data_IF_833148132105
#
_entry.id   IF_833148132105
#
_cell.length_a   1.000
_cell.length_b   1.000
_cell.length_c   1.000
_cell.angle_alpha   90.00
_cell.angle_beta   90.00
_cell.angle_gamma   90.00
#
_symmetry.space_group_name_H-M   'P 1'
#
loop_
_entity.id
_entity.type
_entity.pdbx_description
1 polymer ?
#
# COMPACT_ATOMS: atom_id res chain seq x y z
N UNK A 1 5.07 8.76 22.36
CA UNK A 1 4.29 8.39 22.06
C UNK A 1 4.63 9.17 20.51
N UNK A 2 4.57 8.13 19.33
CA UNK A 2 5.06 8.59 18.08
C UNK A 2 4.21 9.83 17.33
N UNK A 3 3.95 10.40 16.69
CA UNK A 3 3.22 11.54 16.07
C UNK A 3 2.70 10.05 14.63
N UNK A 4 1.73 10.33 14.02
CA UNK A 4 1.63 9.66 12.81
C UNK A 4 2.88 9.68 12.07
N UNK A 5 3.20 10.84 11.77
CA UNK A 5 3.95 11.37 10.49
C UNK A 5 5.63 10.84 10.64
N UNK A 6 5.85 10.15 12.68
CA UNK A 6 6.88 9.98 12.82
C UNK A 6 6.83 8.15 12.33
N UNK A 7 5.43 7.87 13.12
CA UNK A 7 5.21 6.27 12.55
C UNK A 7 5.34 6.04 11.54
N UNK A 8 4.62 6.64 10.58
CA UNK A 8 4.87 6.47 9.12
C UNK A 8 6.23 6.44 8.41
N UNK A 9 7.03 7.21 8.66
CA UNK A 9 8.59 7.58 8.30
C UNK A 9 8.95 6.53 8.88
N UNK A 10 9.28 6.18 10.05
CA UNK A 10 9.81 4.85 10.70
C UNK A 10 9.78 3.82 10.06
N UNK A 11 8.01 3.57 10.01
CA UNK A 11 7.90 2.23 8.67
C UNK A 11 8.10 1.86 7.78
N UNK A 12 8.31 2.97 6.94
CA UNK A 12 8.68 3.74 5.73
C UNK A 12 10.35 2.73 5.34
N UNK A 13 10.84 3.57 6.44
CA UNK A 13 12.85 3.38 6.28
C UNK A 13 12.98 2.29 7.04
N UNK A 14 12.41 1.67 8.19
CA UNK A 14 12.73 0.22 8.58
C UNK A 14 12.24 -1.32 7.32
N UNK A 15 10.93 -0.78 6.82
CA UNK A 15 11.00 -1.63 6.30
C UNK A 15 9.98 -2.16 4.68
N UNK A 16 9.49 -0.98 4.75
CA UNK A 16 8.44 -1.12 3.04
C UNK A 16 9.59 -0.21 1.90
N UNK A 17 10.72 0.89 2.52
CA UNK A 17 11.77 0.88 1.60
C UNK A 17 12.47 -0.34 1.14
N UNK A 18 12.82 -1.58 1.96
CA UNK A 18 13.52 -2.47 1.51
C UNK A 18 12.87 -3.19 1.24
N UNK A 19 11.23 -3.98 1.39
CA UNK A 19 10.45 -4.65 0.82
C UNK A 19 9.23 -4.26 0.70
N UNK A 20 8.55 -3.37 -0.55
CA UNK A 20 8.07 -2.94 -1.04
C UNK A 20 6.53 -3.65 -0.87
N UNK A 21 5.12 -3.34 -0.01
CA UNK A 21 4.09 -3.71 -0.03
C UNK A 21 3.31 -4.66 -1.29
N UNK A 22 3.24 -5.82 -1.87
CA UNK A 22 2.63 -5.90 -2.83
C UNK A 22 0.93 -5.66 -2.82
N UNK A 23 0.69 -5.00 -4.16
CA UNK A 23 -1.39 -5.19 -3.90
C UNK A 23 -1.90 -5.81 -3.86
N UNK A 24 -3.43 -5.70 -2.79
CA UNK A 24 -4.39 -6.68 -2.66
C UNK A 24 -4.61 -7.87 -3.63
N UNK A 25 -4.84 -7.76 -4.89
CA UNK A 25 -5.37 -8.60 -5.82
C UNK A 25 -3.62 -9.80 -6.21
N UNK A 26 -2.43 -9.19 -5.64
CA UNK A 26 -1.44 -10.02 -5.37
C UNK A 26 -1.57 -11.11 -4.22
N UNK A 27 -1.79 -9.97 -2.95
CA UNK A 27 -1.19 -10.69 -1.57
C UNK A 27 -2.47 -11.59 -1.55
N UNK A 28 -3.71 -11.35 -2.06
CA UNK A 28 -5.01 -11.99 -1.51
C UNK A 28 -5.88 -12.00 -2.17
N UNK A 29 -5.30 -12.78 -3.34
CA UNK A 29 -6.12 -13.15 -4.79
C UNK A 29 -7.84 -13.40 -4.73
N UNK A 30 -8.35 -14.02 -3.71
CA UNK A 30 -9.45 -14.94 -3.32
C UNK A 30 -10.31 -13.39 -2.42
N UNK A 31 -9.51 -12.55 -2.03
CA UNK A 31 -9.92 -11.45 -1.02
C UNK A 31 -11.23 -10.59 -1.67
N UNK A 32 -12.39 -10.21 -2.43
CA UNK A 32 -12.96 -9.19 -2.68
C UNK A 32 -12.65 -7.59 -2.26
N UNK A 33 -12.47 -6.55 -2.64
CA UNK A 33 -11.68 -5.58 -2.23
C UNK A 33 -13.15 -4.53 -1.10
N UNK A 34 -14.53 -5.15 -1.62
CA UNK A 34 -15.40 -4.38 -0.64
C UNK A 34 -15.64 -5.53 1.00
N UNK A 35 -14.67 -6.37 0.89
CA UNK A 35 -14.51 -7.69 2.36
C UNK A 35 -14.14 -6.91 3.54
N UNK A 36 -14.35 -7.30 4.85
CA UNK A 36 -14.40 -6.65 5.82
C UNK A 36 -12.72 -6.40 6.66
N UNK A 37 -12.39 -7.91 5.86
CA UNK A 37 -10.88 -7.93 5.53
C UNK A 37 -10.17 -6.96 5.39
N UNK A 38 -10.13 -5.95 4.47
CA UNK A 38 -9.30 -4.55 3.97
C UNK A 38 -9.96 -3.54 5.18
N UNK A 39 -10.87 -3.67 6.09
CA UNK A 39 -11.08 -2.61 6.98
C UNK A 39 -10.58 -2.75 8.23
N UNK A 40 -10.11 -3.94 8.97
CA UNK A 40 -9.25 -4.37 9.75
C UNK A 40 -8.20 -5.38 9.48
N UNK A 41 -7.23 -5.53 10.68
CA UNK A 41 -6.42 -6.49 10.60
C UNK A 41 -5.17 -6.69 9.57
N UNK A 42 -5.05 -7.45 8.99
CA UNK A 42 -3.91 -7.82 8.29
C UNK A 42 -4.35 -6.78 6.75
N UNK A 43 -5.40 -7.37 6.74
CA UNK A 43 -6.12 -6.34 5.02
C UNK A 43 -6.10 -4.86 5.53
N UNK A 44 -6.38 -4.46 6.67
CA UNK A 44 -6.01 -2.85 6.84
C UNK A 44 -4.93 -2.64 6.87
N UNK A 45 -3.84 -3.51 7.56
CA UNK A 45 -2.70 -3.34 7.51
C UNK A 45 -1.77 -3.38 6.27
N UNK A 46 -2.10 -4.19 5.34
CA UNK A 46 -1.28 -4.17 3.81
C UNK A 46 -1.86 -2.17 3.49
N UNK A 47 -3.07 -2.24 3.53
CA UNK A 47 -3.50 -1.25 2.95
C UNK A 47 -2.85 0.03 3.27
N UNK A 48 -2.73 0.11 4.69
CA UNK A 48 -1.78 1.17 5.28
C UNK A 48 -0.40 1.37 4.81
N UNK A 49 0.15 0.24 4.12
CA UNK A 49 1.60 0.30 4.09
C UNK A 49 1.92 0.50 2.42
N UNK A 50 0.88 -0.08 1.65
CA UNK A 50 0.96 0.52 0.30
C UNK A 50 0.74 2.21 -0.19
N UNK A 51 -0.42 2.72 1.15
CA UNK A 51 -0.51 3.95 1.10
C UNK A 51 0.90 4.48 1.89
N UNK A 52 1.45 4.19 2.71
CA UNK A 52 3.30 5.06 3.29
C UNK A 52 4.06 4.67 1.96
N UNK A 53 4.21 3.29 1.49
CA UNK A 53 4.91 3.16 0.56
C UNK A 53 4.48 4.10 -0.64
N UNK A 54 4.11 4.61 -0.83
CA UNK A 54 3.43 5.42 -1.84
C UNK A 54 3.39 6.91 -1.92
N UNK A 55 3.37 7.33 -0.15
CA UNK A 55 3.58 8.31 0.37
C UNK A 55 4.99 9.12 -0.13
N UNK A 56 6.19 8.43 1.20
CA UNK A 56 7.19 8.33 1.26
C UNK A 56 8.49 7.97 0.21
N UNK A 57 7.95 6.57 -0.96
CA UNK A 57 9.14 6.46 -2.17
C UNK A 57 9.19 7.86 -3.02
N UNK A 58 10.15 7.74 -3.68
CA UNK A 58 10.64 8.62 -4.87
C UNK A 58 9.51 8.39 -5.52
N UNK A 59 9.59 9.47 -6.75
CA UNK A 59 8.48 9.75 -7.83
C UNK A 59 8.87 8.46 -8.92
N UNK A 60 10.55 8.25 -9.07
CA UNK A 60 10.46 7.61 -9.45
C UNK A 60 10.36 5.59 -9.00
N UNK A 61 10.71 5.40 -8.08
CA UNK A 61 10.30 4.15 -7.85
C UNK A 61 8.81 3.80 -7.90
N UNK A 62 7.83 5.23 -7.21
CA UNK A 62 6.25 5.13 -7.24
C UNK A 62 5.65 4.63 -8.50
N UNK A 63 6.50 5.63 -10.01
CA UNK A 63 5.78 5.05 -10.87
C UNK A 63 6.22 3.66 -11.51
N UNK A 64 7.50 3.13 -11.08
CA UNK A 64 7.74 2.02 -11.31
C UNK A 64 6.67 0.69 -10.79
N UNK A 65 6.35 0.95 -9.39
CA UNK A 65 5.43 0.46 -8.44
C UNK A 65 4.01 0.28 -9.53
N UNK A 66 3.51 1.28 -9.79
CA UNK A 66 2.56 1.86 -10.31
C UNK A 66 2.47 0.90 -11.97
N UNK A 67 3.30 1.70 -12.59
CA UNK A 67 3.55 0.75 -14.06
C UNK A 67 3.53 -1.05 -13.63
N UNK A 68 4.62 -1.59 -12.67
CA UNK A 68 3.82 -2.95 -12.18
C UNK A 68 3.37 -3.92 -11.93
N UNK A 69 2.03 -2.85 -11.25
CA UNK A 69 1.05 -3.14 -9.99
C UNK A 69 0.11 -2.62 -11.06
N UNK A 70 -0.78 -2.21 -12.17
CA UNK A 70 -1.76 -1.43 -12.65
C UNK A 70 -3.15 -2.44 -11.49
N UNK A 71 -3.84 -1.36 -11.25
CA UNK A 71 -5.22 -1.54 -10.65
C UNK A 71 -5.99 -2.39 -11.72
N UNK A 72 -6.60 -3.46 -11.08
CA UNK A 72 -7.63 -3.86 -12.20
C UNK A 72 -9.21 -3.63 -11.92
N UNK A 73 -9.74 -3.62 -12.57
CA UNK A 73 -11.13 -2.70 -12.66
C UNK A 73 -11.16 -2.88 -11.35
N UNK A 74 -11.57 -4.08 -10.60
CA UNK A 74 -12.32 -3.99 -9.17
C UNK A 74 -11.67 -3.16 -7.80
N UNK A 75 -10.38 -3.01 -8.31
CA UNK A 75 -9.43 -2.15 -7.34
C UNK A 75 -9.71 -0.81 -7.80
N UNK A 76 -9.94 -0.34 -8.71
CA UNK A 76 -10.20 0.98 -9.49
C UNK A 76 -10.01 2.41 -8.06
N UNK A 77 -9.17 3.24 -7.77
CA UNK A 77 -8.85 4.03 -6.47
C UNK A 77 -8.54 3.59 -5.24
N UNK A 78 -7.40 2.36 -5.53
CA UNK A 78 -6.78 2.82 -4.04
C UNK A 78 -5.41 3.07 -4.33
N UNK A 79 -4.96 3.49 -5.23
CA UNK A 79 -3.76 4.07 -5.58
C UNK A 79 -4.56 5.57 -5.79
N UNK A 80 -3.62 6.45 -5.11
CA UNK A 80 -3.65 8.19 -5.06
C UNK A 80 -3.90 8.66 -6.46
N UNK A 81 -4.72 9.54 -6.79
CA UNK A 81 -4.45 10.35 -8.20
C UNK A 81 -3.47 10.92 -8.37
N UNK A 82 -2.80 10.50 -9.18
CA UNK A 82 -1.45 11.59 -9.34
C UNK A 82 -2.22 12.94 -10.23
#
# INVERSE_FOLDING_TARGET
MLTQKEWEMDRFNTLLKVTPPLPPWIAYPDIEPSDMFFRMGDGESLITDIHIYLKYTSENERHQYLNKYKEPTDWVGLYPKT
#
